data_IF_675166415915
#
_entry.id   IF_675166415915
#
_cell.length_a   1.000
_cell.length_b   1.000
_cell.length_c   1.000
_cell.angle_alpha   90.00
_cell.angle_beta   90.00
_cell.angle_gamma   90.00
#
_symmetry.space_group_name_H-M   'P 1'
#
loop_
_entity.id
_entity.type
_entity.pdbx_description
1 polymer ?
#
# COMPACT_ATOMS: atom_id res chain seq x y z
N UNK A 1 -12.37 26.95 -19.20
CA UNK A 1 -10.86 27.07 -19.28
C UNK A 1 -11.17 28.79 -18.23
N UNK A 2 -11.59 29.70 -18.43
CA UNK A 2 -12.01 31.01 -17.66
C UNK A 2 -12.45 31.09 -16.12
N UNK A 3 -13.65 30.17 -16.33
CA UNK A 3 -14.65 29.89 -14.90
C UNK A 3 -14.00 29.00 -14.22
N UNK A 4 -12.86 27.76 -14.12
CA UNK A 4 -12.04 27.07 -13.93
C UNK A 4 -10.94 27.72 -12.84
N UNK A 5 -10.26 28.92 -13.51
CA UNK A 5 -9.23 29.83 -12.95
C UNK A 5 -10.19 30.54 -12.62
N UNK A 6 -11.21 31.05 -12.35
CA UNK A 6 -11.61 31.92 -11.89
C UNK A 6 -12.02 31.52 -9.97
N UNK A 7 -12.38 29.74 -10.56
CA UNK A 7 -12.94 29.25 -8.76
C UNK A 7 -11.23 28.96 -8.52
N UNK A 8 -10.14 28.52 -9.21
CA UNK A 8 -8.51 28.33 -8.67
C UNK A 8 -8.30 29.76 -7.90
N UNK A 9 -8.67 30.78 -8.63
CA UNK A 9 -8.39 32.01 -8.07
C UNK A 9 -8.72 32.52 -6.53
N UNK A 10 -9.60 31.88 -6.40
CA UNK A 10 -10.85 32.00 -5.22
C UNK A 10 -10.58 31.02 -3.57
N UNK A 11 -9.88 29.42 -4.37
CA UNK A 11 -9.41 29.20 -3.04
C UNK A 11 -7.88 29.57 -2.61
N UNK A 12 -7.91 29.17 -0.97
CA UNK A 12 -6.54 29.02 -0.74
C UNK A 12 -5.81 27.68 -0.09
N UNK A 13 -4.68 27.83 0.41
CA UNK A 13 -3.84 27.01 0.92
C UNK A 13 -4.21 25.32 0.40
N UNK A 14 -4.53 24.44 1.11
CA UNK A 14 -4.97 23.04 1.09
C UNK A 14 -6.30 23.01 0.15
N UNK A 15 -6.99 23.40 0.15
CA UNK A 15 -8.47 23.57 -0.92
C UNK A 15 -7.85 23.61 -2.25
N UNK A 16 -7.01 24.93 -2.14
CA UNK A 16 -6.91 25.04 -4.08
C UNK A 16 -5.46 23.99 -4.14
N UNK A 17 -5.04 23.43 -3.36
CA UNK A 17 -3.81 22.23 -3.96
C UNK A 17 -4.72 20.76 -4.40
N UNK A 18 -5.92 20.81 -3.32
CA UNK A 18 -6.63 19.72 -3.97
C UNK A 18 -7.51 19.59 -4.69
N UNK A 19 -8.00 21.02 -5.11
CA UNK A 19 -8.95 21.16 -6.63
C UNK A 19 -8.02 21.19 -7.60
N UNK A 20 -6.94 21.43 -7.38
CA UNK A 20 -5.54 21.61 -8.77
C UNK A 20 -5.24 19.63 -9.04
N UNK A 21 -4.93 18.78 -7.98
CA UNK A 21 -4.94 17.70 -8.12
C UNK A 21 -6.00 17.03 -8.71
N UNK A 22 -7.37 17.89 -8.20
CA UNK A 22 -8.55 16.94 -9.24
C UNK A 22 -8.79 17.30 -10.56
N UNK A 23 -7.93 18.13 -10.77
CA UNK A 23 -8.28 18.85 -12.66
C UNK A 23 -7.62 17.65 -13.23
N UNK A 24 -6.82 16.64 -12.80
CA UNK A 24 -6.27 15.49 -13.77
C UNK A 24 -6.91 14.25 -14.03
N UNK A 25 -8.23 14.23 -13.61
CA UNK A 25 -9.30 13.17 -13.57
C UNK A 25 -10.29 13.71 -14.78
N UNK A 26 -10.02 14.62 -15.65
CA UNK A 26 -11.15 14.93 -16.97
C UNK A 26 -9.53 15.42 -17.62
N UNK A 27 -9.86 15.14 -19.09
CA UNK A 27 -8.88 15.85 -20.19
C UNK A 27 -9.43 16.99 -20.66
N UNK A 28 -10.35 17.39 -20.37
CA UNK A 28 -10.93 18.58 -20.82
C UNK A 28 -10.52 19.89 -19.70
N UNK A 29 -9.59 19.75 -18.68
CA UNK A 29 -8.69 20.71 -17.92
C UNK A 29 -7.16 20.72 -18.51
N UNK A 30 -6.64 20.16 -19.26
CA UNK A 30 -5.56 20.13 -19.90
C UNK A 30 -5.05 21.62 -19.76
N UNK A 31 -5.59 22.30 -20.19
CA UNK A 31 -5.59 23.56 -21.25
C UNK A 31 -5.19 24.62 -19.95
N UNK A 32 -6.24 24.23 -18.60
CA UNK A 32 -5.90 24.75 -17.45
C UNK A 32 -4.50 24.52 -16.98
N UNK A 33 -4.37 23.25 -16.85
CA UNK A 33 -2.98 22.67 -16.23
C UNK A 33 -1.83 23.09 -17.29
N UNK A 34 -1.93 23.49 -18.20
CA UNK A 34 -0.60 23.82 -18.89
C UNK A 34 -0.63 25.90 -18.50
N UNK A 35 -1.64 26.24 -18.29
CA UNK A 35 -1.75 27.82 -17.93
C UNK A 35 -1.09 27.33 -16.66
N UNK A 36 -1.58 26.71 -15.78
CA UNK A 36 -0.72 26.77 -14.17
C UNK A 36 0.56 26.56 -14.38
N UNK A 37 0.97 25.63 -14.75
CA UNK A 37 2.60 24.56 -15.08
C UNK A 37 3.31 26.09 -15.84
N UNK A 38 2.71 26.98 -16.07
CA UNK A 38 3.66 28.59 -16.49
C UNK A 38 3.30 29.74 -15.94
N UNK A 39 2.18 29.37 -15.21
CA UNK A 39 1.84 30.87 -14.45
C UNK A 39 1.89 31.00 -13.04
N UNK A 40 2.11 29.34 -12.06
CA UNK A 40 1.99 29.28 -11.07
C UNK A 40 3.59 29.21 -10.51
N UNK A 41 3.94 28.64 -9.04
CA UNK A 41 5.39 28.36 -8.22
C UNK A 41 5.16 27.61 -7.54
N UNK A 42 5.80 26.62 -6.93
CA UNK A 42 5.66 25.85 -5.68
C UNK A 42 4.55 24.60 -5.85
N UNK A 43 4.15 24.43 -4.85
CA UNK A 43 3.03 23.20 -4.81
C UNK A 43 2.16 23.31 -6.08
N UNK A 44 1.54 24.52 -6.46
CA UNK A 44 0.04 24.63 -7.40
C UNK A 44 0.92 23.93 -9.15
N UNK A 45 2.04 24.65 -9.30
CA UNK A 45 2.76 23.97 -10.00
C UNK A 45 3.11 22.77 -10.19
N UNK A 46 4.36 21.73 -9.00
CA UNK A 46 4.27 20.72 -9.14
C UNK A 46 2.85 19.31 -9.66
N UNK A 47 1.35 20.29 -8.71
CA UNK A 47 0.20 19.48 -8.74
C UNK A 47 -0.03 19.73 -9.99
N UNK A 48 0.02 20.78 -11.13
CA UNK A 48 -0.31 21.11 -12.01
C UNK A 48 0.51 19.79 -13.05
N UNK A 49 1.82 19.72 -13.00
CA UNK A 49 2.77 18.85 -13.79
C UNK A 49 2.67 17.67 -13.62
N UNK A 50 2.24 17.43 -12.41
CA UNK A 50 1.61 16.05 -12.15
C UNK A 50 0.75 15.35 -12.94
N UNK A 51 -0.19 16.68 -12.53
CA UNK A 51 -1.79 16.17 -13.46
C UNK A 51 -1.65 15.91 -15.22
N UNK A 52 -0.65 17.06 -15.94
CA UNK A 52 -0.23 16.65 -17.25
C UNK A 52 0.20 15.21 -17.63
N UNK A 53 1.13 14.65 -16.19
CA UNK A 53 1.62 13.23 -16.74
C UNK A 53 0.80 12.45 -16.81
N UNK A 54 -0.55 12.55 -16.69
CA UNK A 54 -1.29 11.29 -17.21
C UNK A 54 -1.89 11.64 -18.48
N UNK A 55 -1.53 12.65 -19.04
CA UNK A 55 -2.23 12.42 -20.65
C UNK A 55 -1.34 12.62 -21.85
N UNK A 56 -1.55 12.29 -22.83
CA UNK A 56 -0.35 12.67 -24.25
C UNK A 56 -0.22 13.90 -24.29
N UNK A 57 0.10 14.66 -23.85
CA UNK A 57 0.52 16.31 -24.53
C UNK A 57 1.80 16.89 -24.43
N UNK A 58 1.58 17.01 -26.42
CA UNK A 58 2.86 17.14 -26.63
C UNK A 58 3.72 18.30 -26.25
N UNK A 59 2.85 19.10 -25.90
CA UNK A 59 3.30 20.65 -25.21
C UNK A 59 4.35 20.44 -24.06
N UNK A 60 4.09 19.34 -23.36
CA UNK A 60 4.35 19.06 -21.87
C UNK A 60 5.61 18.63 -22.22
N UNK A 61 5.70 17.51 -23.07
CA UNK A 61 7.01 17.27 -23.55
C UNK A 61 8.56 17.33 -23.37
N UNK A 62 8.70 18.36 -24.03
CA UNK A 62 9.61 19.05 -23.43
C UNK A 62 10.27 19.56 -22.26
N UNK A 63 9.14 19.55 -21.07
CA UNK A 63 9.14 20.08 -19.60
C UNK A 63 9.92 18.67 -19.59
N UNK A 64 8.78 17.42 -20.00
CA UNK A 64 9.02 16.49 -19.04
C UNK A 64 10.80 15.65 -19.45
N UNK A 65 11.07 15.71 -20.59
CA UNK A 65 12.26 15.30 -20.99
C UNK A 65 13.54 16.25 -20.31
N UNK A 66 13.10 17.30 -20.06
CA UNK A 66 13.88 17.96 -18.85
C UNK A 66 13.91 17.76 -17.38
N UNK A 67 12.74 17.02 -16.99
CA UNK A 67 12.70 16.91 -15.64
C UNK A 67 13.13 15.58 -15.43
N UNK A 68 13.14 14.59 -16.67
CA UNK A 68 14.01 13.09 -16.48
C UNK A 68 15.24 13.21 -15.97
N UNK A 69 15.77 13.69 -16.61
CA UNK A 69 17.24 14.23 -15.81
C UNK A 69 17.81 14.92 -14.38
N UNK A 70 16.94 15.18 -13.67
CA UNK A 70 16.84 15.68 -12.42
C UNK A 70 16.05 14.06 -11.69
N UNK A 71 17.01 13.84 -11.10
CA UNK A 71 16.78 12.58 -9.97
C UNK A 71 16.07 12.64 -9.33
N UNK A 72 15.62 14.05 -8.33
CA UNK A 72 14.64 13.95 -6.97
C UNK A 72 13.70 14.42 -8.12
N UNK A 73 13.69 16.21 -8.60
CA UNK A 73 12.30 16.94 -8.74
C UNK A 73 11.50 15.70 -9.90
N UNK A 74 12.56 14.99 -10.89
CA UNK A 74 12.24 13.96 -12.07
C UNK A 74 11.25 13.25 -11.43
N UNK A 75 11.42 12.56 -10.55
CA UNK A 75 11.06 11.09 -9.96
C UNK A 75 9.54 11.90 -8.73
N UNK A 76 9.45 12.62 -8.50
CA UNK A 76 8.46 13.52 -7.74
C UNK A 76 7.35 13.69 -8.68
N UNK A 77 7.91 13.79 -9.96
CA UNK A 77 6.39 14.69 -11.09
C UNK A 77 6.50 13.55 -12.11
N UNK A 78 7.46 12.36 -12.40
CA UNK A 78 7.18 11.53 -13.63
C UNK A 78 6.58 9.91 -13.28
N UNK A 79 6.63 10.20 -11.96
CA UNK A 79 5.62 8.97 -10.55
C UNK A 79 4.74 8.84 -10.84
N UNK A 80 4.15 9.97 -10.85
CA UNK A 80 2.21 10.10 -11.34
C UNK A 80 2.10 10.27 -12.82
N UNK A 81 2.75 9.90 -13.52
CA UNK A 81 2.31 9.40 -14.76
C UNK A 81 1.96 8.23 -15.15
N UNK A 82 0.76 8.24 -16.01
CA UNK A 82 0.69 6.74 -16.21
C UNK A 82 0.36 6.54 -17.93
N UNK A 83 0.41 7.88 -18.56
CA UNK A 83 0.23 8.27 -20.33
C UNK A 83 1.48 7.37 -21.04
N UNK A 84 1.21 7.21 -22.16
CA UNK A 84 1.75 6.19 -23.43
C UNK A 84 3.23 7.24 -23.70
N UNK A 85 2.72 8.42 -23.78
CA UNK A 85 3.81 9.95 -23.93
C UNK A 85 4.70 9.67 -22.57
N UNK A 86 4.36 9.48 -21.53
CA UNK A 86 5.49 9.89 -20.13
C UNK A 86 5.71 8.03 -20.03
N UNK A 87 5.35 7.12 -20.16
CA UNK A 87 5.47 5.73 -20.17
C UNK A 87 6.47 5.46 -21.33
N UNK A 88 6.31 6.32 -22.72
CA UNK A 88 7.54 5.78 -23.53
C UNK A 88 9.01 6.27 -23.39
N UNK A 89 8.51 7.62 -23.02
CA UNK A 89 9.84 8.72 -22.27
C UNK A 89 10.44 7.60 -21.56
N UNK A 90 10.17 7.64 -20.49
CA UNK A 90 10.84 6.77 -19.46
C UNK A 90 11.02 5.32 -19.33
N UNK A 91 10.80 4.59 -20.11
CA UNK A 91 10.99 3.29 -21.11
C UNK A 91 12.33 3.32 -21.64
N UNK A 92 12.85 4.49 -22.39
CA UNK A 92 13.91 4.70 -22.98
C UNK A 92 15.21 4.67 -22.11
N UNK A 93 15.22 5.75 -21.23
CA UNK A 93 16.21 5.36 -20.06
C UNK A 93 16.40 4.41 -19.21
N UNK A 94 15.19 3.46 -19.12
CA UNK A 94 14.97 2.49 -17.98
C UNK A 94 15.72 1.45 -18.84
N UNK A 95 15.18 1.27 -20.28
CA UNK A 95 15.75 -0.16 -20.87
C UNK A 95 17.73 0.35 -21.05
N UNK A 96 17.82 1.56 -20.89
CA UNK A 96 19.80 1.51 -21.34
C UNK A 96 20.54 1.29 -20.03
N UNK A 97 19.43 1.64 -19.29
CA UNK A 97 19.70 1.58 -17.83
C UNK A 97 20.05 -0.11 -17.32
N UNK A 98 18.73 -1.02 -17.70
CA UNK A 98 18.99 -1.96 -16.74
C UNK A 98 19.97 -3.56 -18.40
N UNK A 99 19.88 -2.87 -19.60
CA UNK A 99 20.56 -3.51 -20.60
C UNK A 99 22.00 -3.54 -19.70
N UNK A 100 21.95 -2.45 -19.87
CA UNK A 100 23.87 -2.47 -19.22
C UNK A 100 24.04 -3.04 -17.81
N UNK A 101 22.92 -2.76 -17.01
CA UNK A 101 23.42 -3.88 -15.65
C UNK A 101 23.28 -5.30 -15.53
N UNK A 102 22.37 -5.55 -16.44
CA UNK A 102 22.11 -6.98 -17.00
C UNK A 102 23.70 -7.60 -17.65
N UNK A 103 24.58 -7.22 -18.16
CA UNK A 103 25.78 -7.31 -18.82
C UNK A 103 26.59 -7.55 -17.87
N UNK A 104 26.35 -7.09 -16.46
CA UNK A 104 27.16 -7.02 -15.19
C UNK A 104 27.56 -9.10 -14.78
N UNK A 105 28.30 -9.63 -14.34
CA UNK A 105 28.30 -11.16 -14.14
C UNK A 105 27.77 -11.03 -12.93
N UNK A 106 27.33 -12.32 -12.80
CA UNK A 106 26.90 -12.58 -11.09
C UNK A 106 27.89 -12.41 -10.16
N UNK A 107 27.09 -12.00 -8.88
CA UNK A 107 27.47 -11.48 -7.96
C UNK A 107 28.15 -10.39 -8.22
N UNK A 108 28.03 -9.47 -8.81
CA UNK A 108 27.67 -7.86 -9.45
C UNK A 108 27.84 -6.94 -8.57
N UNK A 109 28.23 -6.01 -8.03
CA UNK A 109 28.03 -5.39 -6.61
C UNK A 109 27.76 -3.80 -6.92
N UNK A 110 26.71 -3.78 -7.40
CA UNK A 110 26.08 -2.35 -7.76
C UNK A 110 26.61 -1.17 -6.40
N UNK A 111 26.76 -0.18 -7.28
CA UNK A 111 27.42 1.21 -6.55
C UNK A 111 26.66 2.02 -5.86
N UNK A 112 27.06 2.88 -5.17
CA UNK A 112 25.79 3.79 -4.63
C UNK A 112 25.00 4.45 -5.77
N UNK A 113 26.17 5.00 -6.78
CA UNK A 113 24.78 5.68 -7.95
C UNK A 113 24.21 4.80 -8.60
N UNK A 114 24.32 4.09 -8.75
CA UNK A 114 23.89 2.59 -9.54
C UNK A 114 22.40 2.04 -9.20
N UNK A 115 22.67 2.36 -7.79
CA UNK A 115 21.51 1.67 -6.77
C UNK A 115 20.54 2.72 -6.63
N UNK A 116 21.11 3.94 -6.68
CA UNK A 116 20.14 5.06 -6.19
C UNK A 116 19.41 5.25 -7.70
N UNK A 117 19.82 4.81 -8.52
CA UNK A 117 19.33 5.00 -10.28
C UNK A 117 18.28 3.78 -10.42
N UNK A 118 18.72 2.50 -10.17
CA UNK A 118 17.73 1.31 -10.03
C UNK A 118 16.48 1.89 -8.88
N UNK A 119 16.75 2.38 -7.76
CA UNK A 119 15.60 2.76 -7.45
C UNK A 119 14.63 3.52 -7.76
N UNK A 120 15.04 5.08 -8.28
CA UNK A 120 13.96 5.87 -9.53
C UNK A 120 13.69 4.67 -10.23
N UNK A 121 14.25 4.41 -10.80
CA UNK A 121 13.71 3.54 -12.15
C UNK A 121 12.94 2.45 -11.95
N UNK A 122 13.06 1.69 -11.01
CA UNK A 122 11.72 1.14 -10.14
C UNK A 122 10.54 2.29 -9.93
N UNK A 123 10.59 3.29 -9.11
CA UNK A 123 9.58 4.10 -8.97
C UNK A 123 8.81 4.74 -10.02
N UNK A 124 9.75 5.35 -11.46
CA UNK A 124 9.36 5.32 -12.30
C UNK A 124 8.50 4.68 -13.07
N UNK A 125 8.64 3.49 -12.98
CA UNK A 125 7.75 2.13 -13.62
C UNK A 125 6.59 2.23 -13.34
N UNK A 126 6.14 3.26 -12.25
CA UNK A 126 5.07 2.23 -11.86
C UNK A 126 3.71 2.76 -12.00
N UNK A 127 3.05 1.89 -12.91
CA UNK A 127 1.23 2.44 -13.60
C UNK A 127 1.60 2.28 -14.74
N UNK A 128 2.90 2.59 -15.60
CA UNK A 128 2.91 2.69 -16.94
C UNK A 128 2.52 1.28 -17.40
N UNK A 129 2.32 1.56 -18.87
CA UNK A 129 1.76 0.34 -20.18
C UNK A 129 2.19 0.46 -21.12
N UNK A 130 2.63 1.17 -21.53
CA UNK A 130 3.00 1.46 -22.79
C UNK A 130 3.79 0.13 -23.37
N UNK A 131 3.49 -0.19 -24.70
CA UNK A 131 4.18 -1.61 -25.32
C UNK A 131 5.94 -1.48 -24.79
N UNK A 132 6.33 0.12 -24.92
CA UNK A 132 7.95 -0.27 -24.64
C UNK A 132 8.01 -0.68 -22.93
N UNK A 133 7.01 0.11 -22.30
CA UNK A 133 7.43 -0.57 -20.69
C UNK A 133 7.20 -1.63 -20.43
N UNK A 134 5.94 -2.34 -21.43
CA UNK A 134 5.78 -4.03 -21.01
C UNK A 134 6.81 -4.57 -21.54
N UNK A 135 7.95 -4.54 -22.70
CA UNK A 135 9.04 -4.95 -22.79
C UNK A 135 9.92 -4.81 -22.20
N UNK A 136 10.09 -3.62 -20.86
CA UNK A 136 10.51 -3.45 -19.60
C UNK A 136 10.25 -4.44 -18.95
N UNK A 137 9.45 -4.52 -18.80
CA UNK A 137 9.01 -5.85 -17.46
C UNK A 137 8.88 -7.35 -18.12
N UNK A 138 9.09 -7.45 -19.73
CA UNK A 138 9.68 -8.73 -20.01
C UNK A 138 11.61 -8.94 -19.38
N UNK A 139 12.11 -8.05 -19.80
CA UNK A 139 13.74 -7.80 -19.68
C UNK A 139 13.92 -8.10 -18.01
N UNK A 140 13.04 -7.46 -17.16
CA UNK A 140 13.26 -7.09 -15.66
C UNK A 140 12.88 -9.00 -15.18
N UNK A 141 12.07 -9.91 -15.74
CA UNK A 141 11.46 -10.89 -15.90
C UNK A 141 12.74 -11.83 -16.13
N UNK A 142 13.00 -11.73 -17.82
CA UNK A 142 14.15 -12.49 -18.22
C UNK A 142 15.22 -12.57 -17.59
N UNK A 143 15.87 -11.75 -16.12
CA UNK A 143 17.14 -11.24 -16.08
C UNK A 143 16.74 -11.78 -14.50
N UNK A 144 15.95 -11.71 -13.83
CA UNK A 144 15.26 -11.73 -12.28
C UNK A 144 16.31 -12.71 -11.82
N UNK A 145 15.91 -14.36 -12.33
CA UNK A 145 17.48 -14.60 -11.06
C UNK A 145 18.96 -14.33 -11.69
N UNK A 146 19.48 -13.82 -12.36
CA UNK A 146 20.39 -12.92 -12.19
C UNK A 146 20.38 -11.91 -11.36
N UNK A 147 19.76 -11.10 -11.46
CA UNK A 147 19.51 -9.99 -10.14
C UNK A 147 19.26 -10.24 -9.29
N UNK A 148 19.04 -11.40 -8.84
CA UNK A 148 19.13 -11.98 -7.71
C UNK A 148 20.36 -12.33 -6.74
N UNK A 149 20.99 -12.50 -7.73
CA UNK A 149 22.85 -12.76 -7.31
C UNK A 149 23.50 -11.75 -6.80
N UNK A 150 22.93 -10.49 -7.59
CA UNK A 150 23.79 -9.10 -7.65
C UNK A 150 23.75 -8.62 -6.10
N UNK A 151 24.66 -7.79 -5.58
CA UNK A 151 24.72 -7.67 -4.31
C UNK A 151 24.78 -6.26 -3.89
N UNK A 152 24.25 -5.49 -3.02
CA UNK A 152 24.27 -3.86 -3.20
C UNK A 152 24.24 -3.68 -1.38
N UNK A 153 25.23 -2.00 -1.43
CA UNK A 153 25.77 -1.88 -0.61
C UNK A 153 24.97 -0.77 0.22
N UNK A 154 23.38 -0.63 -0.38
CA UNK A 154 22.42 -0.16 0.79
C UNK A 154 21.18 -1.29 0.30
N UNK A 155 20.50 -0.73 1.30
CA UNK A 155 19.21 -1.26 1.64
C UNK A 155 18.07 -0.87 0.82
N UNK A 156 17.62 -2.16 -0.70
CA UNK A 156 16.51 -1.45 -1.19
C UNK A 156 14.81 -1.47 -0.24
N UNK A 157 15.15 -2.52 0.85
CA UNK A 157 13.85 -3.08 1.57
C UNK A 157 12.64 -1.73 2.42
N UNK A 158 13.53 -0.79 2.52
CA UNK A 158 12.40 0.49 2.58
C UNK A 158 11.61 0.81 1.65
N UNK A 159 11.22 0.06 0.54
CA UNK A 159 10.49 0.41 -0.44
C UNK A 159 9.82 -1.15 0.10
N UNK A 160 9.86 -2.24 0.16
CA UNK A 160 9.49 -3.33 0.23
C UNK A 160 8.70 -3.76 1.48
N UNK A 161 9.67 -3.76 2.24
CA UNK A 161 10.07 -4.64 3.81
C UNK A 161 9.71 -5.45 3.75
N UNK A 162 10.29 -6.20 2.93
CA UNK A 162 11.04 -7.92 3.29
C UNK A 162 11.33 -8.46 4.90
N UNK A 163 11.02 -8.69 5.65
CA UNK A 163 10.81 -9.54 6.53
C UNK A 163 12.48 -10.08 6.93
N UNK A 164 12.95 -10.82 5.80
CA UNK A 164 14.28 -11.13 5.61
C UNK A 164 14.40 -10.82 4.34
N UNK A 165 15.88 -10.14 4.02
CA UNK A 165 16.49 -9.74 3.01
C UNK A 165 17.21 -10.98 1.90
N UNK A 166 16.76 -12.19 1.68
CA UNK A 166 17.49 -13.01 0.93
C UNK A 166 17.68 -13.14 -0.26
N UNK A 167 18.38 -14.30 -1.26
CA UNK A 167 18.12 -14.29 -2.35
C UNK A 167 16.82 -14.39 -2.65
N UNK A 168 16.20 -15.01 -2.40
CA UNK A 168 14.66 -15.78 -2.89
C UNK A 168 14.15 -14.63 -2.46
N UNK A 169 14.09 -13.59 -1.72
CA UNK A 169 12.99 -13.01 -1.51
C UNK A 169 13.38 -11.60 -2.29
N UNK A 170 15.08 -11.12 -2.72
CA UNK A 170 15.37 -10.74 -4.07
C UNK A 170 14.43 -10.82 -5.27
N UNK A 171 14.17 -12.29 -5.72
CA UNK A 171 13.45 -12.45 -6.73
C UNK A 171 12.13 -11.69 -6.96
N UNK A 172 11.36 -11.48 -5.42
CA UNK A 172 10.27 -11.00 -5.55
C UNK A 172 10.31 -9.29 -5.82
N UNK A 173 11.65 -8.64 -6.29
CA UNK A 173 11.30 -7.45 -5.99
C UNK A 173 10.70 -6.72 -7.20
N UNK A 174 11.33 -7.43 -8.70
CA UNK A 174 10.35 -7.14 -10.00
C UNK A 174 9.00 -7.33 -9.77
N UNK A 175 8.53 -8.51 -9.57
CA UNK A 175 7.19 -9.04 -9.86
C UNK A 175 6.59 -8.18 -8.42
N UNK A 176 6.80 -7.67 -7.72
CA UNK A 176 6.23 -7.13 -6.47
C UNK A 176 6.23 -5.72 -7.15
N UNK A 177 6.96 -4.83 -7.57
CA UNK A 177 7.24 -3.75 -8.58
C UNK A 177 5.73 -4.04 -9.43
N UNK A 178 5.90 -4.86 -10.31
CA UNK A 178 4.55 -5.44 -10.93
C UNK A 178 3.59 -5.15 -10.23
N UNK A 179 3.49 -5.82 -9.45
CA UNK A 179 1.82 -5.43 -8.45
C UNK A 179 1.57 -4.26 -8.03
N UNK A 180 2.53 -3.65 -7.76
CA UNK A 180 2.31 -1.99 -7.17
C UNK A 180 2.05 -1.08 -8.61
N UNK A 181 2.54 -1.68 -9.78
CA UNK A 181 2.14 -1.08 -10.78
C UNK A 181 0.52 -1.12 -11.50
N UNK A 182 0.31 -2.37 -11.66
CA UNK A 182 -1.14 -3.10 -11.59
C UNK A 182 -2.28 -2.24 -10.54
N UNK A 183 -1.92 -2.23 -9.14
CA UNK A 183 -2.49 -1.66 -8.31
C UNK A 183 -2.83 0.16 -8.56
N UNK A 184 -1.88 0.32 -8.96
CA UNK A 184 -1.65 1.94 -9.12
C UNK A 184 -2.68 2.32 -10.47
N UNK A 185 -2.30 1.78 -11.62
CA UNK A 185 -2.93 1.64 -12.87
C UNK A 185 -3.07 0.15 -12.99
N UNK A 186 -4.72 -0.32 -13.15
CA UNK A 186 -5.09 -1.43 -13.42
C UNK A 186 -5.48 -1.53 -14.91
N UNK A 187 -4.82 -1.13 -15.99
CA UNK A 187 -4.50 -1.02 -17.14
C UNK A 187 -4.50 -2.55 -17.70
N UNK A 188 -5.33 -2.57 -18.76
CA UNK A 188 -5.74 -3.87 -18.72
C UNK A 188 -4.31 -4.77 -19.69
N UNK A 189 -3.62 -3.82 -20.43
CA UNK A 189 -2.38 -4.01 -20.76
C UNK A 189 -1.51 -4.76 -19.62
N UNK A 190 -1.17 -4.41 -18.55
CA UNK A 190 -0.53 -4.95 -17.82
C UNK A 190 -1.54 -5.83 -16.85
N UNK A 191 -2.73 -5.92 -16.70
CA UNK A 191 -3.06 -7.34 -16.67
C UNK A 191 -3.06 -8.51 -17.64
N UNK A 192 -3.45 -8.10 -18.18
CA UNK A 192 -3.23 -9.41 -19.86
C UNK A 192 -1.28 -10.01 -19.55
N UNK A 193 -0.66 -8.65 -19.52
CA UNK A 193 1.33 -9.00 -19.27
C UNK A 193 0.87 -9.52 -17.92
N UNK A 194 0.59 -9.82 -16.80
CA UNK A 194 0.89 -10.55 -15.67
C UNK A 194 0.34 -12.11 -15.46
N UNK A 195 -0.46 -12.73 -16.80
CA UNK A 195 -0.72 -13.81 -17.33
C UNK A 195 0.16 -14.22 -17.90
N UNK A 196 0.82 -13.38 -19.02
CA UNK A 196 1.97 -14.11 -19.82
C UNK A 196 3.35 -14.17 -19.18
N UNK A 197 3.58 -12.75 -18.12
CA UNK A 197 4.70 -13.44 -17.20
C UNK A 197 4.91 -14.46 -16.65
N UNK A 198 3.41 -14.73 -16.06
CA UNK A 198 3.75 -16.18 -14.74
C UNK A 198 3.76 -17.45 -15.78
N UNK A 199 3.21 -17.71 -16.26
CA UNK A 199 3.18 -18.70 -17.51
C UNK A 199 4.75 -19.02 -18.15
N UNK A 200 5.76 -17.71 -18.12
CA UNK A 200 6.58 -17.87 -19.20
C UNK A 200 7.52 -17.95 -17.95
N UNK A 201 7.74 -17.23 -16.72
CA UNK A 201 8.83 -17.33 -15.69
C UNK A 201 8.37 -17.87 -14.46
N UNK A 202 7.31 -18.47 -14.48
CA UNK A 202 6.91 -19.16 -13.19
C UNK A 202 5.87 -18.64 -12.41
N UNK A 203 6.40 -19.04 -10.75
CA UNK A 203 5.93 -19.08 -9.85
C UNK A 203 6.11 -17.37 -9.56
N UNK A 204 7.53 -16.96 -9.38
CA UNK A 204 7.56 -15.38 -8.69
C UNK A 204 6.74 -14.18 -9.24
N UNK A 205 5.89 -14.69 -10.34
CA UNK A 205 4.81 -13.88 -10.76
C UNK A 205 3.50 -14.34 -10.42
N UNK A 206 3.23 -14.94 -9.49
CA UNK A 206 1.93 -15.31 -9.23
C UNK A 206 1.22 -14.35 -8.38
N UNK A 207 1.94 -13.40 -7.39
CA UNK A 207 1.49 -12.46 -6.75
C UNK A 207 0.98 -11.13 -7.78
N UNK A 208 1.72 -11.13 -8.34
CA UNK A 208 1.10 -9.86 -10.03
C UNK A 208 0.27 -10.15 -10.57
N UNK A 209 0.36 -11.64 -10.96
CA UNK A 209 -1.13 -12.55 -11.23
C UNK A 209 -2.50 -12.53 -10.54
N UNK A 210 -1.97 -12.88 -9.82
CA UNK A 210 -3.58 -13.02 -8.47
C UNK A 210 -3.97 -11.18 -8.08
N UNK A 211 -2.83 -9.99 -7.85
CA UNK A 211 -3.19 -8.95 -7.76
C UNK A 211 -4.42 -8.38 -9.44
N UNK A 212 -3.82 -8.57 -10.59
CA UNK A 212 -4.55 -8.61 -11.45
C UNK A 212 -5.98 -9.10 -11.73
N UNK A 213 -6.15 -10.19 -11.16
CA UNK A 213 -7.26 -10.69 -10.84
C UNK A 213 -7.84 -10.36 -9.64
N UNK A 214 -7.78 -9.53 -9.01
CA UNK A 214 -8.53 -8.68 -7.81
C UNK A 214 -9.48 -7.44 -8.67
N UNK A 215 -8.55 -6.71 -9.96
CA UNK A 215 -9.58 -5.82 -10.67
C UNK A 215 -10.52 -6.70 -11.90
N UNK A 216 -10.54 -7.80 -11.73
CA UNK A 216 -10.92 -8.31 -12.91
C UNK A 216 -11.88 -9.75 -13.37
N UNK A 217 -11.69 -10.36 -11.69
CA UNK A 217 -12.58 -11.84 -11.52
C UNK A 217 -13.48 -11.74 -11.01
N UNK A 218 -14.71 -12.35 -10.53
CA UNK A 218 -15.25 -12.32 -9.75
C UNK A 218 -14.85 -12.96 -8.30
N UNK A 219 -15.70 -12.64 -7.32
CA UNK A 219 -15.13 -13.24 -5.74
C UNK A 219 -14.90 -14.77 -5.60
N UNK A 220 -16.21 -15.14 -6.00
CA UNK A 220 -15.73 -16.59 -6.38
C UNK A 220 -14.97 -17.54 -7.30
N UNK A 221 -15.02 -16.97 -8.31
CA UNK A 221 -13.72 -17.36 -9.35
C UNK A 221 -12.33 -16.96 -8.57
N UNK A 222 -12.48 -16.09 -7.76
CA UNK A 222 -10.67 -15.69 -7.21
C UNK A 222 -10.40 -17.08 -6.24
N UNK A 223 -11.37 -17.18 -5.59
CA UNK A 223 -11.25 -17.98 -4.31
C UNK A 223 -11.03 -19.45 -4.31
N UNK A 224 -12.08 -19.79 -5.79
CA UNK A 224 -11.92 -21.40 -6.12
C UNK A 224 -10.74 -21.31 -6.48
N UNK A 225 -9.80 -20.41 -7.38
CA UNK A 225 -8.51 -20.74 -8.46
C UNK A 225 -7.37 -20.09 -7.66
N UNK A 226 -7.25 -19.62 -6.67
CA UNK A 226 -6.36 -19.35 -5.62
C UNK A 226 -6.16 -19.65 -4.68
N UNK A 227 -7.12 -20.12 -4.03
CA UNK A 227 -7.46 -20.80 -2.56
C UNK A 227 -6.68 -22.33 -2.15
N UNK A 228 -6.63 -22.88 -2.91
CA UNK A 228 -6.08 -24.07 -3.06
C UNK A 228 -4.21 -24.24 -2.93
N UNK A 229 -3.91 -23.37 -3.32
CA UNK A 229 -2.50 -22.84 -3.57
C UNK A 229 -2.27 -22.46 -1.76
N UNK A 230 -2.59 -21.69 -1.15
CA UNK A 230 -2.36 -21.70 0.05
C UNK A 230 -2.22 -23.15 0.98
N UNK A 231 -2.41 -24.49 0.62
CA UNK A 231 -1.95 -25.67 0.81
C UNK A 231 -0.39 -26.38 -0.23
N UNK A 232 -0.02 -25.63 -0.79
CA UNK A 232 0.94 -25.78 -1.72
C UNK A 232 2.16 -24.92 -1.09
N UNK A 233 3.62 -25.08 -2.30
CA UNK A 233 4.58 -24.30 -1.38
C UNK A 233 4.42 -22.78 -2.45
N UNK A 234 3.22 -22.42 -3.32
CA UNK A 234 2.75 -21.13 -3.54
C UNK A 234 2.24 -20.07 -2.62
N UNK A 235 2.18 -20.96 -1.36
CA UNK A 235 1.30 -20.16 -0.50
C UNK A 235 1.87 -18.57 -0.01
N UNK A 236 3.24 -18.83 0.05
CA UNK A 236 3.80 -17.29 0.42
C UNK A 236 3.20 -15.82 -1.08
N UNK A 237 3.18 -16.56 -2.04
CA UNK A 237 2.78 -15.32 -3.47
C UNK A 237 1.03 -15.09 -3.03
N UNK A 238 0.21 -15.82 -2.81
CA UNK A 238 -1.06 -15.49 -2.29
C UNK A 238 -0.94 -14.88 -0.86
N UNK A 239 -0.46 -14.98 0.26
CA UNK A 239 -0.23 -14.49 1.03
C UNK A 239 0.48 -12.81 1.14
N UNK A 240 1.36 -13.00 0.04
CA UNK A 240 1.93 -11.58 -0.32
C UNK A 240 0.57 -10.70 -1.52
N UNK A 241 0.14 -11.35 -2.03
CA UNK A 241 -0.99 -10.33 -2.64
C UNK A 241 -2.04 -9.95 -1.82
N UNK A 242 -2.45 -11.01 -0.88
CA UNK A 242 -3.57 -10.59 -0.55
C UNK A 242 -3.08 -9.32 1.63
N UNK A 243 -1.98 -9.26 1.21
CA UNK A 243 -1.00 -8.41 1.98
C UNK A 243 -1.40 -6.80 1.69
N UNK A 244 -2.02 -7.04 -0.03
CA UNK A 244 -2.33 -5.74 -0.51
C UNK A 244 -3.29 -5.09 -0.45
N UNK A 245 -4.21 -5.63 0.21
CA UNK A 245 -5.54 -5.42 0.71
C UNK A 245 -5.99 -5.52 1.88
N UNK A 246 -6.87 -4.62 2.03
CA UNK A 246 -7.40 -4.08 3.38
C UNK A 246 -8.77 -3.94 3.10
N UNK A 247 -9.91 -3.73 3.93
CA UNK A 247 -11.21 -3.60 3.89
C UNK A 247 -11.62 -1.97 4.08
N UNK A 248 -11.64 -1.20 3.32
CA UNK A 248 -12.14 0.19 3.69
C UNK A 248 -13.40 0.64 4.24
N UNK A 249 -13.47 0.74 5.98
CA UNK A 249 -14.85 0.59 6.27
C UNK A 249 -15.57 1.84 5.63
N UNK A 250 -14.98 2.86 5.43
CA UNK A 250 -15.54 4.06 4.63
C UNK A 250 -16.53 3.82 3.14
N UNK A 251 -16.23 3.15 2.35
CA UNK A 251 -16.35 2.67 1.54
C UNK A 251 -17.24 1.32 0.95
N UNK A 252 -17.25 0.64 2.07
CA UNK A 252 -17.36 -0.87 2.85
C UNK A 252 -16.89 -2.03 1.71
N UNK A 253 -15.55 -1.61 0.85
CA UNK A 253 -14.99 -2.39 0.24
C UNK A 253 -13.67 -2.78 0.47
N UNK A 254 -13.07 -4.27 -0.33
CA UNK A 254 -12.21 -4.42 -0.08
C UNK A 254 -10.91 -3.39 -1.17
N UNK A 255 -10.06 -2.63 -1.18
CA UNK A 255 -9.00 -2.02 -1.63
C UNK A 255 -7.97 -2.35 -1.62
N UNK A 256 -7.39 -2.38 -2.29
CA UNK A 256 -5.78 -2.86 -2.85
C UNK A 256 -5.38 -1.32 -2.66
N UNK A 257 -4.15 -1.71 -2.19
CA UNK A 257 -3.27 -0.29 -1.73
C UNK A 257 -2.08 -1.03 -1.96
N UNK A 258 -0.77 -0.14 -3.10
CA UNK A 258 0.65 0.34 -3.37
C UNK A 258 0.75 1.53 -2.16
N UNK A 259 2.13 1.49 -1.70
CA UNK A 259 3.07 2.11 -1.17
C UNK A 259 4.33 2.14 -2.15
N UNK A 260 4.85 3.33 -2.42
CA UNK A 260 6.23 3.59 -2.64
C UNK A 260 7.08 4.92 -1.96
N UNK A 261 8.23 4.58 -1.87
CA UNK A 261 8.67 5.51 -0.66
C UNK A 261 9.36 5.40 0.52
N UNK A 262 10.04 6.34 1.10
CA UNK A 262 10.57 6.50 2.21
C UNK A 262 9.73 6.62 3.34
N UNK A 263 9.46 6.39 4.66
CA UNK A 263 8.81 6.61 5.80
C UNK A 263 9.94 6.42 7.02
N UNK A 264 10.42 7.58 7.29
CA UNK A 264 11.61 7.83 8.13
C UNK A 264 11.47 8.55 9.59
N UNK A 265 10.29 9.35 9.69
CA UNK A 265 9.86 10.04 10.05
C UNK A 265 8.96 11.33 9.43
N UNK A 266 8.03 11.96 9.94
CA UNK A 266 7.11 12.85 9.61
C UNK A 266 7.18 14.38 8.86
N UNK A 267 9.21 14.26 9.40
CA UNK A 267 9.63 15.46 8.38
C UNK A 267 10.29 15.21 6.93
N UNK A 268 10.74 13.57 6.96
CA UNK A 268 11.11 13.06 5.40
C UNK A 268 10.44 12.06 5.02
N UNK A 269 9.15 12.11 5.17
CA UNK A 269 8.38 11.00 4.44
C UNK A 269 8.26 11.26 2.80
N UNK A 270 8.89 10.52 2.29
CA UNK A 270 8.67 10.78 0.53
C UNK A 270 7.61 9.36 0.08
N UNK A 271 6.76 8.76 1.06
CA UNK A 271 5.56 7.63 0.65
C UNK A 271 4.61 8.47 0.17
N UNK A 272 4.24 7.96 -1.31
CA UNK A 272 3.30 8.04 -2.37
C UNK A 272 2.55 6.46 -2.42
N UNK A 273 1.06 6.88 -1.70
CA UNK A 273 0.10 5.85 -1.50
C UNK A 273 -0.78 5.71 -2.80
N UNK A 274 -0.90 4.58 -3.12
CA UNK A 274 -1.97 4.60 -4.27
C UNK A 274 -3.11 3.70 -4.18
N UNK A 275 -4.48 3.42 -4.16
CA UNK A 275 -5.36 2.47 -3.92
C UNK A 275 -6.42 2.62 -5.04
N UNK A 276 -7.05 1.72 -5.22
CA UNK A 276 -7.90 0.69 -6.03
C UNK A 276 -8.47 -0.35 -5.47
N UNK A 277 -9.85 0.09 -5.07
CA UNK A 277 -11.34 -0.81 -5.21
C UNK A 277 -11.29 -1.88 -6.22
N UNK A 278 -11.03 -2.81 -5.55
CA UNK A 278 -11.19 -4.54 -6.23
C UNK A 278 -12.35 -4.46 -6.87
N UNK A 279 -12.75 -5.10 -7.99
CA UNK A 279 -13.93 -6.11 -8.94
C UNK A 279 -15.10 -6.39 -7.76
N UNK A 280 -15.29 -6.83 -7.03
CA UNK A 280 -15.91 -7.59 -5.71
C UNK A 280 -14.71 -8.16 -4.54
N UNK A 281 -15.64 -7.39 -3.58
CA UNK A 281 -15.38 -7.96 -2.38
C UNK A 281 -14.40 -9.44 -2.02
N UNK A 282 -13.99 -9.42 -1.40
CA UNK A 282 -12.94 -11.16 -1.20
C UNK A 282 -14.26 -11.87 -0.81
N UNK A 283 -14.24 -13.15 -1.51
CA UNK A 283 -15.60 -14.63 -0.84
C UNK A 283 -14.87 -14.54 0.41
N UNK A 284 -16.08 -14.98 1.38
CA UNK A 284 -15.96 -14.91 2.67
C UNK A 284 -15.00 -16.13 3.36
N UNK A 285 -15.09 -17.03 2.58
CA UNK A 285 -14.40 -18.34 2.52
C UNK A 285 -13.19 -18.23 2.72
N UNK A 286 -12.14 -16.94 2.08
CA UNK A 286 -11.02 -16.58 2.34
C UNK A 286 -10.69 -16.48 3.91
N UNK A 287 -11.82 -15.94 4.23
CA UNK A 287 -11.39 -15.61 5.84
C UNK A 287 -11.25 -17.27 6.73
N UNK A 288 -12.45 -18.12 6.43
CA UNK A 288 -12.22 -19.33 7.15
C UNK A 288 -10.84 -20.26 6.92
N UNK A 289 -10.71 -20.06 5.39
CA UNK A 289 -9.43 -20.86 5.02
C UNK A 289 -8.11 -20.48 5.97
N UNK A 290 -7.66 -19.07 5.78
CA UNK A 290 -6.96 -18.26 6.78
C UNK A 290 -6.58 -18.74 8.21
N UNK A 291 -7.75 -19.24 9.04
CA UNK A 291 -7.88 -19.14 9.99
C UNK A 291 -6.75 -20.63 10.24
N UNK A 292 -6.94 -21.20 9.50
CA UNK A 292 -6.48 -22.48 9.94
C UNK A 292 -4.76 -22.53 9.12
N UNK A 293 -4.25 -21.90 8.32
CA UNK A 293 -3.08 -21.39 8.44
C UNK A 293 -2.16 -21.37 9.43
N UNK A 294 -1.50 -22.17 9.94
CA UNK A 294 -0.44 -21.75 11.01
C UNK A 294 0.53 -20.43 10.26
N UNK A 295 0.44 -19.15 11.37
CA UNK A 295 1.19 -18.63 11.17
C UNK A 295 2.87 -18.43 11.06
N UNK A 296 3.26 -18.09 10.05
CA UNK A 296 4.86 -18.19 9.45
C UNK A 296 5.11 -16.59 9.53
N UNK A 297 6.44 -16.23 9.47
CA UNK A 297 6.83 -15.49 9.10
C UNK A 297 6.63 -14.53 7.78
N UNK A 298 5.49 -13.75 7.62
CA UNK A 298 5.19 -13.25 5.87
C UNK A 298 6.74 -12.39 5.49
N UNK A 299 6.76 -12.64 4.16
CA UNK A 299 8.00 -12.33 3.66
C UNK A 299 7.91 -10.96 3.18
N UNK A 300 6.68 -10.25 2.97
CA UNK A 300 6.02 -8.82 2.53
C UNK A 300 5.36 -8.19 4.16
N UNK A 301 6.40 -7.49 4.83
CA UNK A 301 5.06 -6.37 5.48
C UNK A 301 4.61 -5.29 4.44
N UNK A 302 3.53 -5.45 4.52
CA UNK A 302 3.39 -4.25 4.05
C UNK A 302 2.38 -3.30 4.68
N UNK A 303 3.14 -1.82 4.89
CA UNK A 303 2.59 -0.81 5.50
C UNK A 303 1.39 -0.45 5.40
N UNK A 304 0.21 -0.52 6.74
CA UNK A 304 -0.83 -0.31 7.09
C UNK A 304 -1.20 0.45 8.75
N UNK A 305 -2.03 1.62 8.53
CA UNK A 305 -2.53 1.86 10.52
C UNK A 305 -3.99 1.93 10.03
N UNK A 306 -4.69 1.04 10.31
CA UNK A 306 -6.36 1.19 10.79
C UNK A 306 -6.92 2.59 11.11
N UNK A 307 -6.08 2.83 11.73
CA UNK A 307 -6.24 4.43 12.88
C UNK A 307 -6.09 5.28 12.26
N UNK A 308 -5.43 5.98 11.20
CA UNK A 308 -5.01 6.80 10.18
C UNK A 308 -5.73 6.74 8.64
N UNK A 309 -5.77 5.72 8.32
CA UNK A 309 -6.02 6.08 6.83
C UNK A 309 -4.53 5.94 6.16
N UNK A 310 -3.38 5.93 7.42
CA UNK A 310 -2.31 6.32 6.77
C UNK A 310 -1.69 4.99 6.93
N UNK A 311 -0.47 4.96 6.91
CA UNK A 311 0.36 3.29 6.99
C UNK A 311 1.44 3.33 7.72
N UNK A 312 1.26 1.86 8.06
CA UNK A 312 2.28 0.82 9.43
C UNK A 312 2.37 -0.18 8.77
N UNK A 313 3.65 -1.01 9.10
CA UNK A 313 4.04 -2.09 9.15
C UNK A 313 3.12 -3.09 9.18
N UNK A 314 2.65 -4.57 8.47
CA UNK A 314 2.19 -5.61 9.28
C UNK A 314 2.97 -6.51 9.75
N UNK A 315 3.28 -6.55 10.77
CA UNK A 315 4.66 -6.96 11.60
C UNK A 315 3.74 -8.57 11.82
N UNK A 316 2.81 -8.79 11.35
CA UNK A 316 2.39 -10.10 11.67
C UNK A 316 1.29 -10.75 10.79
N UNK A 317 1.37 -11.92 10.29
CA UNK A 317 0.18 -12.17 9.47
C UNK A 317 -1.35 -12.25 10.42
N UNK A 318 -1.50 -12.28 11.64
CA UNK A 318 -2.53 -11.83 12.35
C UNK A 318 -3.03 -10.34 11.47
N UNK A 319 -2.53 -9.52 11.51
CA UNK A 319 -2.94 -8.10 11.10
C UNK A 319 -2.84 -8.08 9.59
N UNK A 320 -2.66 -8.74 8.72
CA UNK A 320 -3.42 -9.30 7.31
C UNK A 320 -4.51 -9.49 7.89
N UNK A 321 -5.08 -10.54 8.29
CA UNK A 321 -6.18 -11.45 8.43
C UNK A 321 -7.38 -10.24 8.84
N UNK A 322 -6.67 -9.50 9.94
CA UNK A 322 -7.40 -8.45 10.34
C UNK A 322 -8.14 -6.89 10.10
N UNK A 323 -7.10 -7.11 8.77
CA UNK A 323 -7.01 -5.81 7.71
C UNK A 323 -8.02 -6.40 6.58
N UNK A 324 -8.36 -7.60 6.17
CA UNK A 324 -9.23 -8.15 5.77
C UNK A 324 -10.68 -8.38 6.14
N UNK A 325 -10.75 -8.31 7.38
CA UNK A 325 -11.81 -8.34 7.70
C UNK A 325 -13.23 -7.50 7.25
N UNK A 326 -14.25 -7.95 6.73
CA UNK A 326 -15.59 -6.88 6.38
C UNK A 326 -16.16 -6.43 7.94
N UNK A 327 -16.88 -5.43 7.70
CA UNK A 327 -18.24 -4.53 8.57
C UNK A 327 -18.91 -5.71 9.23
N UNK A 328 -19.90 -6.68 8.26
CA UNK A 328 -20.83 -7.28 8.30
C UNK A 328 -20.18 -8.60 7.63
N UNK A 329 -20.82 -9.45 8.31
CA UNK A 329 -20.47 -10.98 7.59
C UNK A 329 -21.72 -11.20 7.76
N UNK A 330 -21.89 -12.16 6.22
CA UNK A 330 -23.11 -13.00 5.89
C UNK A 330 -22.94 -14.58 6.52
N UNK A 331 -21.80 -15.05 6.90
CA UNK A 331 -21.70 -16.56 7.10
C UNK A 331 -21.23 -16.36 8.52
N UNK A 332 -22.27 -16.20 9.59
CA UNK A 332 -21.85 -16.50 11.11
C UNK A 332 -20.92 -17.45 11.37
N UNK A 333 -21.21 -18.65 10.55
CA UNK A 333 -20.22 -19.73 10.66
C UNK A 333 -18.69 -19.09 10.65
N UNK A 334 -18.55 -18.72 9.60
CA UNK A 334 -16.82 -18.11 9.56
C UNK A 334 -17.02 -17.10 10.57
N UNK A 335 -17.92 -16.33 11.09
CA UNK A 335 -17.31 -15.48 11.91
C UNK A 335 -17.33 -15.86 13.15
N UNK A 336 -18.02 -17.20 13.42
CA UNK A 336 -17.94 -17.68 15.16
C UNK A 336 -16.10 -18.10 15.20
N UNK A 337 -15.66 -19.02 13.85
CA UNK A 337 -14.05 -19.48 13.55
C UNK A 337 -13.40 -17.96 13.84
N UNK A 338 -13.78 -16.90 13.54
CA UNK A 338 -12.72 -15.95 13.62
C UNK A 338 -12.70 -15.30 15.05
N UNK A 339 -13.69 -15.28 14.97
CA UNK A 339 -13.78 -15.13 17.26
C UNK A 339 -13.18 -15.86 18.12
N UNK A 340 -12.92 -17.12 17.42
CA UNK A 340 -12.52 -18.20 18.17
C UNK A 340 -11.15 -18.02 17.63
N UNK A 341 -10.12 -18.05 17.03
CA UNK A 341 -9.18 -17.92 16.53
C UNK A 341 -8.43 -16.48 16.92
N UNK A 342 -9.27 -15.30 17.05
CA UNK A 342 -8.65 -14.13 17.87
C UNK A 342 -8.23 -14.06 19.26
N UNK A 343 -9.62 -14.97 19.55
CA UNK A 343 -8.96 -14.83 21.43
C UNK A 343 -8.77 -16.13 21.72
N UNK A 344 -8.46 -17.11 21.09
CA UNK A 344 -6.81 -17.99 21.11
C UNK A 344 -5.44 -17.60 21.06
N UNK A 345 -5.51 -16.65 20.19
CA UNK A 345 -4.27 -15.79 19.93
C UNK A 345 -4.11 -14.50 20.87
N UNK A 346 -4.96 -13.90 21.61
CA UNK A 346 -5.16 -12.96 22.96
C UNK A 346 -4.56 -13.46 23.62
N UNK A 347 -4.93 -14.58 23.77
CA UNK A 347 -5.07 -15.39 24.78
C UNK A 347 -3.26 -15.98 24.95
N UNK A 348 -2.94 -16.21 23.55
CA UNK A 348 -1.51 -17.40 23.51
C UNK A 348 -0.47 -16.40 23.42
N UNK A 349 -0.84 -14.92 22.95
CA UNK A 349 0.78 -14.07 22.97
C UNK A 349 0.58 -13.16 23.66
N UNK A 350 1.95 -12.93 23.87
CA UNK A 350 2.25 -11.70 24.76
C UNK A 350 1.95 -9.95 24.41
N UNK A 351 1.05 -10.23 23.48
CA UNK A 351 0.94 -8.73 22.00
C UNK A 351 -0.63 -8.55 22.53
N UNK A 352 -1.64 -8.24 23.58
CA UNK A 352 -2.76 -7.92 23.31
C UNK A 352 -3.76 -6.54 23.10
N UNK A 353 -2.08 -5.88 22.55
CA UNK A 353 -2.29 -4.72 21.59
C UNK A 353 -3.05 -4.80 20.01
N UNK A 354 -2.46 -6.17 19.29
CA UNK A 354 -2.73 -6.58 18.21
C UNK A 354 -4.18 -6.96 17.32
N UNK A 355 -4.80 -7.46 18.47
CA UNK A 355 -6.38 -7.73 17.75
C UNK A 355 -7.24 -6.80 18.77
N UNK A 356 -7.30 -6.19 19.54
CA UNK A 356 -8.28 -5.86 20.00
C UNK A 356 -9.37 -4.84 18.90
N UNK A 357 -9.30 -4.47 17.42
CA UNK A 357 -9.86 -4.32 16.95
C UNK A 357 -10.43 -5.01 15.92
N UNK A 358 -9.63 -6.14 15.66
CA UNK A 358 -9.93 -7.65 15.18
C UNK A 358 -11.46 -8.02 16.14
N UNK A 359 -11.40 -7.90 17.54
CA UNK A 359 -12.67 -8.69 18.65
C UNK A 359 -13.58 -7.68 18.61
N UNK A 360 -13.08 -6.44 17.91
CA UNK A 360 -14.11 -5.16 18.16
C UNK A 360 -14.41 -5.26 16.78
N UNK A 361 -14.11 -5.62 15.80
CA UNK A 361 -15.21 -5.21 14.48
C UNK A 361 -16.20 -7.22 14.62
N UNK A 362 -15.53 -7.89 14.75
CA UNK A 362 -16.27 -9.51 15.50
C UNK A 362 -17.67 -9.24 16.28
N UNK A 363 -17.25 -8.02 17.07
CA UNK A 363 -18.43 -7.84 18.30
C UNK A 363 -18.35 -8.57 19.23
N UNK A 364 -17.16 -9.14 19.36
CA UNK A 364 -16.90 -9.62 21.08
C UNK A 364 -16.25 -8.43 21.87
N UNK A 365 -17.17 -8.61 23.33
CA UNK A 365 -16.95 -7.64 24.10
C UNK A 365 -15.29 -7.52 24.80
N UNK A 366 -15.28 -6.03 24.26
CA UNK A 366 -13.67 -6.12 25.09
C UNK A 366 -13.85 -5.51 26.19
N UNK A 367 -13.50 -6.72 27.09
CA UNK A 367 -13.43 -6.62 28.81
C UNK A 367 -11.73 -5.91 29.30
N UNK A 368 -12.01 -5.33 30.59
CA UNK A 368 -11.04 -4.46 31.13
C UNK A 368 -9.97 -5.16 31.42
N UNK A 369 -9.84 -6.44 31.41
CA UNK A 369 -8.35 -7.22 31.30
C UNK A 369 -7.70 -7.47 30.07
N UNK A 370 -8.32 -7.22 29.13
CA UNK A 370 -7.94 -6.88 27.40
C UNK A 370 -7.11 -5.98 27.42
N UNK A 371 -7.90 -4.44 28.38
CA UNK A 371 -6.87 -3.49 28.32
C UNK A 371 -5.64 -3.28 28.74
N UNK A 372 -6.14 -3.99 30.04
CA UNK A 372 -4.62 -3.93 31.29
C UNK A 372 -3.68 -4.72 30.46
N UNK A 373 -3.75 -5.74 29.57
CA UNK A 373 -2.46 -6.81 28.96
C UNK A 373 -2.22 -5.30 28.00
N UNK A 374 -2.81 -5.02 27.17
CA UNK A 374 -2.54 -3.88 26.07
C UNK A 374 -1.90 -2.87 26.87
N UNK A 375 -2.33 -2.22 27.80
CA UNK A 375 -1.34 -1.41 28.42
C UNK A 375 0.04 -1.45 29.33
N UNK A 376 -0.34 -3.17 29.65
CA UNK A 376 1.17 -3.51 29.89
C UNK A 376 2.11 -4.27 28.83
N UNK A 377 1.89 -4.48 27.97
CA UNK A 377 2.73 -5.04 26.81
C UNK A 377 3.53 -3.94 26.10
N UNK A 378 2.86 -2.84 25.94
CA UNK A 378 3.93 -1.56 25.36
C UNK A 378 3.96 0.01 26.21
N UNK A 379 4.33 -0.26 27.09
CA UNK A 379 3.58 0.42 27.80
C UNK A 379 4.70 1.89 27.66
N UNK A 380 5.42 2.09 26.80
CA UNK A 380 5.74 3.35 26.01
C UNK A 380 5.06 3.88 24.80
N UNK A 381 4.37 3.19 24.31
CA UNK A 381 3.40 3.31 23.05
C UNK A 381 2.37 3.72 23.87
N UNK A 382 1.67 3.65 25.46
CA UNK A 382 0.39 3.80 25.69
C UNK A 382 0.57 5.35 26.71
N UNK A 383 -0.01 6.39 26.59
CA UNK A 383 -0.01 8.00 27.31
C UNK A 383 -1.84 8.48 27.83
N UNK A 384 -1.94 8.89 28.45
CA UNK A 384 -2.87 9.68 28.47
C UNK A 384 -3.50 10.13 27.19
N UNK A 385 -3.36 10.18 26.06
CA UNK A 385 -3.76 10.78 25.16
C UNK A 385 -4.47 9.60 24.35
N UNK A 386 -3.73 8.61 24.27
CA UNK A 386 -4.36 7.64 23.59
C UNK A 386 -5.18 6.65 24.48
N UNK A 387 -4.89 6.84 25.67
CA UNK A 387 -6.07 6.10 26.14
C UNK A 387 -7.74 6.37 25.71
N UNK A 388 -7.57 7.46 25.89
CA UNK A 388 -9.34 7.77 25.55
C UNK A 388 -9.89 7.26 24.20
N UNK A 389 -9.23 7.39 22.89
CA UNK A 389 -8.76 7.33 21.98
C UNK A 389 -9.43 5.44 21.83
N UNK A 390 -8.11 4.88 22.66
CA UNK A 390 -8.55 3.30 22.96
C UNK A 390 -10.00 2.78 23.19
N UNK A 391 -10.27 3.42 23.94
CA UNK A 391 -11.60 3.20 24.88
C UNK A 391 -12.78 3.37 24.22
N UNK A 392 -12.72 4.88 23.22
CA UNK A 392 -13.57 5.20 22.49
C UNK A 392 -14.35 4.68 21.13
N UNK A 393 -13.10 4.01 20.71
CA UNK A 393 -12.98 3.69 19.25
C UNK A 393 -13.25 2.07 19.50
N UNK A 394 -12.30 1.47 20.42
CA UNK A 394 -11.53 0.14 20.20
C UNK A 394 -12.64 -0.45 21.39
N UNK A 395 -13.83 -0.07 22.02
CA UNK A 395 -14.78 -0.72 23.06
C UNK A 395 -16.42 -0.11 22.90
N UNK A 396 -16.89 -1.02 23.49
CA UNK A 396 -18.67 -0.28 23.48
C UNK A 396 -19.03 0.05 24.99
N UNK A 397 -18.15 0.38 25.62
CA UNK A 397 -18.09 0.20 27.22
C UNK A 397 -18.70 1.74 27.40
N UNK A 398 -19.82 1.76 28.44
CA UNK A 398 -20.11 2.67 28.67
C UNK A 398 -19.80 3.78 29.17
N UNK A 399 -19.82 5.27 29.55
CA UNK A 399 -19.57 5.86 30.11
C UNK A 399 -19.55 5.81 31.41
N UNK A 400 -20.12 5.14 32.45
CA UNK A 400 -19.98 4.95 33.98
C UNK A 400 -18.41 3.20 33.92
N UNK A 401 -18.50 2.69 32.89
CA UNK A 401 -17.46 2.03 32.38
C UNK A 401 -16.11 1.98 32.34
N UNK A 402 -16.18 3.44 31.61
CA UNK A 402 -15.23 4.33 30.96
C UNK A 402 -14.60 5.46 32.59
N UNK A 403 -15.39 5.74 33.12
CA UNK A 403 -15.11 6.25 34.08
C UNK A 403 -14.57 5.48 35.32
N UNK A 404 -15.31 4.19 35.59
CA UNK A 404 -14.35 3.05 36.64
C UNK A 404 -13.26 2.89 36.28
N UNK A 405 -13.24 2.62 34.98
CA UNK A 405 -11.54 2.26 34.78
C UNK A 405 -10.56 3.36 34.73
N UNK A 406 -11.19 4.44 34.76
CA UNK A 406 -10.24 5.79 34.45
C UNK A 406 -9.46 5.67 36.34
N UNK A 407 -10.42 5.10 36.97
CA UNK A 407 -10.07 5.27 38.95
C UNK A 407 -9.10 4.13 38.92
N UNK A 408 -8.99 3.29 37.82
CA UNK A 408 -7.69 2.44 38.32
C UNK A 408 -6.65 2.19 37.50
N UNK A 409 -6.37 3.31 36.56
CA UNK A 409 -5.44 3.65 36.00
C UNK A 409 -4.35 4.63 36.81
N UNK A 410 -2.74 4.03 36.82
CA UNK A 410 -2.14 5.11 37.65
C UNK A 410 -2.35 6.61 36.85
N UNK A 411 -1.72 7.81 37.76
CA UNK A 411 -2.11 8.86 37.47
C UNK A 411 -1.51 9.74 36.61
N UNK A 412 -0.34 8.80 36.02
CA UNK A 412 0.52 9.32 34.67
C UNK A 412 -0.38 9.07 33.61
N UNK A 413 -1.10 8.28 33.17
CA UNK A 413 -2.33 7.65 32.12
C UNK A 413 -3.74 8.05 32.46
N UNK A 414 -3.74 8.77 33.69
CA UNK A 414 -5.16 9.47 33.79
C UNK A 414 -5.29 10.75 32.73
N UNK A 415 -6.77 10.97 32.24
CA UNK A 415 -6.74 11.95 31.14
C UNK A 415 -8.01 13.29 31.60
N UNK A 416 -8.01 14.25 32.41
CA UNK A 416 -8.69 14.93 33.04
C UNK A 416 -9.61 15.23 32.35
N UNK A 417 -9.30 15.97 31.06
CA UNK A 417 -10.52 16.47 30.00
C UNK A 417 -10.99 15.29 29.93
N UNK A 418 -10.71 13.78 29.51
CA UNK A 418 -11.58 12.69 29.00
C UNK A 418 -12.77 12.67 29.85
N UNK A 419 -12.13 12.65 31.28
CA UNK A 419 -12.69 12.05 32.52
C UNK A 419 -14.40 13.29 32.74
N UNK A 420 -13.72 14.70 32.40
CA UNK A 420 -14.54 16.11 32.08
C UNK A 420 -15.66 15.87 30.99
N UNK A 421 -15.57 14.87 29.85
CA UNK A 421 -15.98 14.67 28.76
C UNK A 421 -17.07 13.52 29.34
N UNK A 422 -16.64 12.67 30.22
CA UNK A 422 -17.57 11.44 29.93
C UNK A 422 -18.40 12.06 31.42
N UNK A 423 -18.55 12.77 32.19
CA UNK A 423 -19.12 13.54 33.19
C UNK A 423 -20.41 14.25 32.82
N UNK A 424 -20.01 15.05 31.70
CA UNK A 424 -20.82 16.25 31.02
C UNK A 424 -21.80 15.63 29.95
N UNK A 425 -21.65 14.63 29.78
CA UNK A 425 -22.94 14.03 28.78
C UNK A 425 -23.51 13.22 29.63
#
# INVERSE_FOLDING_TARGET
>A
MQETLNKIAKLKGGEKLDFIKNLANDAKNIPVLLHLVENEKGYNKEYALQGLTRFDVAEALPIFKKLLKSKSKGEKILLHGTSDMVSDLVAEEIHTFFTKLFQNEKSYCLSVDNFEDFQRFLSLILGKASEKMRNIYRLLAENNDKFASFNFKSSINQHFNFYTFTKETKKKIFPQTFALSIIRNPDQRLITLAAELTQKYGENWLTAKMVASFFTEKAEVLFEKYSPLLLSKEKTYILDALALLYFNKKTEKHTAIAQWGNYYDERNDTSTYFSREIKENLDERWLEILTEIEPEKIALQTYFSLSAGVAAAYESYDQILQALLPKNFENQFIKEKLVTYFLKREKAEKGASLYIDALNLLQVPIIEAIIEKWIAYKPEAVSKYNIPIMLNNNTRWTDEQKLNFYKKLPANLVNQDAIKKLQNK
#
